data_IF_945236843146
#
_entry.id   IF_945236843146
#
_cell.length_a   1.000
_cell.length_b   1.000
_cell.length_c   1.000
_cell.angle_alpha   90.00
_cell.angle_beta   90.00
_cell.angle_gamma   90.00
#
_symmetry.space_group_name_H-M   'P 1'
#
loop_
_entity.id
_entity.type
_entity.pdbx_description
1 polymer ?
#
# COMPACT_ATOMS: atom_id res chain seq x y z
N UNK A 1 -9.53 -13.00 -2.64
CA UNK A 1 -9.19 -13.92 -2.89
C UNK A 1 -9.53 -14.41 -4.08
N UNK A 2 -8.75 -15.12 -4.86
CA UNK A 2 -9.08 -15.97 -5.76
C UNK A 2 -9.41 -17.60 -5.56
N UNK A 3 -10.99 -17.64 -5.43
CA UNK A 3 -11.63 -19.35 -5.41
C UNK A 3 -11.34 -19.81 -6.66
N UNK A 4 -11.02 -21.16 -6.40
CA UNK A 4 -10.94 -22.08 -7.62
C UNK A 4 -11.99 -21.27 -8.68
N UNK A 5 -11.62 -21.12 -9.85
CA UNK A 5 -12.24 -20.79 -10.93
C UNK A 5 -12.18 -19.07 -11.27
N UNK A 6 -11.42 -18.81 -10.83
CA UNK A 6 -10.92 -17.18 -10.93
C UNK A 6 -9.59 -17.33 -12.04
N UNK A 7 -9.56 -16.62 -13.02
CA UNK A 7 -8.51 -16.67 -13.90
C UNK A 7 -7.37 -16.91 -13.49
N UNK A 8 -6.14 -17.42 -13.32
CA UNK A 8 -4.79 -17.14 -12.42
C UNK A 8 -4.36 -15.96 -12.44
N UNK A 9 -4.32 -15.14 -11.26
CA UNK A 9 -2.99 -14.04 -11.47
C UNK A 9 -1.73 -14.21 -11.64
N UNK A 10 -1.57 -13.33 -12.68
CA UNK A 10 -0.18 -13.44 -13.25
C UNK A 10 0.87 -12.78 -12.46
N UNK A 11 1.83 -13.90 -11.73
CA UNK A 11 2.74 -14.14 -10.81
C UNK A 11 4.07 -13.58 -11.20
N UNK A 12 4.10 -13.78 -12.53
CA UNK A 12 5.79 -13.34 -13.13
C UNK A 12 6.27 -12.07 -12.38
N UNK A 13 5.64 -10.79 -12.47
CA UNK A 13 6.20 -9.88 -11.78
C UNK A 13 6.91 -9.88 -10.42
N UNK A 14 6.40 -10.32 -9.59
CA UNK A 14 6.43 -10.29 -8.20
C UNK A 14 7.48 -11.50 -7.91
N UNK A 15 7.88 -12.59 -8.93
CA UNK A 15 8.90 -13.57 -9.07
C UNK A 15 9.91 -12.86 -9.22
N UNK A 16 9.89 -11.87 -10.30
CA UNK A 16 10.86 -11.18 -10.81
C UNK A 16 11.58 -9.93 -9.96
N UNK A 17 10.61 -9.45 -9.01
CA UNK A 17 10.86 -8.92 -7.75
C UNK A 17 11.68 -9.56 -7.11
N UNK A 18 11.42 -10.20 -6.39
CA UNK A 18 11.92 -11.33 -5.90
C UNK A 18 13.17 -11.79 -5.93
N UNK A 19 13.64 -12.58 -7.41
CA UNK A 19 14.94 -12.71 -7.73
C UNK A 19 16.00 -10.88 -7.97
N UNK A 20 15.35 -10.38 -8.26
CA UNK A 20 16.08 -8.75 -8.42
C UNK A 20 16.14 -8.45 -6.63
N UNK A 21 15.34 -8.55 -5.71
CA UNK A 21 15.95 -8.67 -4.20
C UNK A 21 17.01 -9.34 -4.08
N UNK A 22 17.32 -11.51 -4.13
CA UNK A 22 18.08 -11.54 -4.28
C UNK A 22 19.32 -11.23 -4.69
N UNK A 23 19.57 -11.06 -6.09
CA UNK A 23 20.79 -10.35 -6.54
C UNK A 23 20.76 -8.82 -5.86
N UNK A 24 20.42 -8.16 -5.44
CA UNK A 24 20.78 -7.60 -4.68
C UNK A 24 21.54 -7.72 -3.15
N UNK A 25 21.09 -8.81 -2.42
CA UNK A 25 21.61 -8.89 -1.49
C UNK A 25 22.72 -10.05 -1.28
N UNK A 26 22.87 -10.78 -2.44
CA UNK A 26 24.20 -11.53 -3.20
C UNK A 26 25.22 -10.49 -3.07
N UNK A 27 25.05 -9.01 -3.69
CA UNK A 27 25.77 -8.08 -4.10
C UNK A 27 26.48 -7.27 -3.03
N UNK A 28 25.61 -7.33 -2.17
CA UNK A 28 26.02 -6.76 -0.61
C UNK A 28 26.23 -7.66 0.86
N UNK A 29 26.54 -8.78 0.18
CA UNK A 29 27.63 -10.07 1.01
C UNK A 29 26.42 -11.44 1.38
N UNK A 30 25.03 -11.10 0.78
CA UNK A 30 24.20 -12.67 0.74
C UNK A 30 23.16 -12.46 2.10
N UNK A 31 23.02 -13.28 2.77
CA UNK A 31 21.86 -13.31 4.00
C UNK A 31 20.62 -13.97 3.88
N UNK A 32 19.72 -14.00 4.77
CA UNK A 32 18.49 -13.96 4.92
C UNK A 32 17.33 -12.96 5.18
N UNK A 33 16.55 -12.87 4.26
CA UNK A 33 15.50 -11.36 4.13
C UNK A 33 14.42 -12.31 5.08
N UNK A 34 14.05 -11.55 5.74
CA UNK A 34 12.83 -12.12 6.95
C UNK A 34 11.64 -10.96 6.18
N UNK A 35 10.39 -10.94 5.91
CA UNK A 35 9.48 -9.95 5.58
C UNK A 35 7.78 -10.66 6.18
N UNK A 36 7.07 -10.23 7.04
CA UNK A 36 6.05 -10.90 7.32
C UNK A 36 4.97 -9.97 6.83
N UNK A 37 3.46 -10.49 6.68
CA UNK A 37 2.52 -9.32 6.34
C UNK A 37 2.02 -8.42 7.51
N UNK A 38 1.11 -7.56 7.36
CA UNK A 38 0.57 -7.22 8.51
C UNK A 38 -0.94 -8.33 8.72
N UNK A 39 -0.44 -7.76 10.32
CA UNK A 39 -1.43 -8.46 11.02
C UNK A 39 -2.89 -8.07 11.37
N UNK A 40 -3.95 -9.59 11.40
CA UNK A 40 -5.54 -8.72 10.97
C UNK A 40 -5.59 -8.22 12.41
N UNK A 41 -6.55 -6.96 12.59
CA UNK A 41 -7.09 -6.03 13.35
C UNK A 41 -8.06 -6.25 13.85
N UNK A 42 -8.39 -6.62 15.29
CA UNK A 42 -9.62 -6.29 16.00
C UNK A 42 -10.28 -5.08 15.90
N UNK A 43 -12.00 -5.00 15.45
CA UNK A 43 -12.38 -3.67 15.46
C UNK A 43 -13.52 -4.02 16.71
N UNK A 44 -14.35 -4.97 17.12
CA UNK A 44 -14.62 -5.10 18.34
C UNK A 44 -15.21 -6.93 18.34
N UNK A 45 -14.76 -6.80 19.73
CA UNK A 45 -14.92 -8.62 20.45
C UNK A 45 -14.17 -9.46 18.81
N UNK A 46 -15.14 -10.27 18.12
CA UNK A 46 -15.13 -11.37 16.93
C UNK A 46 -15.11 -10.50 16.14
N UNK A 47 -15.35 -9.13 15.54
CA UNK A 47 -15.25 -8.70 14.28
C UNK A 47 -14.19 -7.85 14.10
N UNK A 48 -13.33 -8.36 12.82
CA UNK A 48 -12.39 -7.63 12.75
C UNK A 48 -12.30 -6.27 11.53
N UNK A 49 -11.62 -5.19 11.42
CA UNK A 49 -11.01 -4.41 10.44
C UNK A 49 -11.16 -5.27 9.06
N UNK A 50 -11.94 -4.75 7.92
CA UNK A 50 -11.27 -5.05 6.69
C UNK A 50 -9.55 -5.37 6.76
N UNK A 51 -9.28 -7.09 6.43
CA UNK A 51 -7.96 -6.89 6.37
C UNK A 51 -7.84 -6.46 5.38
N UNK A 52 -6.06 -5.84 5.11
CA UNK A 52 -5.18 -5.12 4.65
C UNK A 52 -3.97 -5.96 4.61
N UNK A 53 -3.01 -6.83 3.52
CA UNK A 53 -1.91 -6.89 3.81
C UNK A 53 -1.10 -5.92 3.41
N UNK A 54 0.32 -6.33 4.14
CA UNK A 54 1.65 -5.28 3.92
C UNK A 54 1.81 -5.23 2.53
N UNK A 55 2.24 -3.73 2.54
CA UNK A 55 2.68 -3.80 1.09
C UNK A 55 3.69 -3.89 0.47
N UNK A 56 4.74 -3.96 1.11
CA UNK A 56 6.47 -4.47 1.01
C UNK A 56 6.35 -6.69 0.40
N UNK A 57 4.96 -6.71 1.50
CA UNK A 57 5.24 -8.38 1.58
C UNK A 57 4.52 -8.34 0.07
N UNK A 58 3.15 -7.37 -0.32
CA UNK A 58 2.40 -8.09 -1.19
C UNK A 58 3.92 -7.79 -2.48
N UNK A 59 4.20 -6.59 -2.88
CA UNK A 59 5.03 -6.46 -3.53
C UNK A 59 5.65 -7.59 -3.94
N UNK A 60 6.29 -8.56 -3.21
CA UNK A 60 7.31 -9.47 -3.44
C UNK A 60 6.57 -10.75 -3.82
N UNK A 61 5.24 -10.93 -2.93
CA UNK A 61 4.43 -12.34 -2.72
C UNK A 61 3.06 -12.35 -3.96
N UNK A 62 2.71 -11.40 -3.85
CA UNK A 62 1.13 -11.38 -4.29
C UNK A 62 -0.07 -12.49 -3.55
N UNK A 63 0.63 -12.60 -2.11
CA UNK A 63 -0.09 -13.24 -1.41
C UNK A 63 -0.75 -12.43 -0.54
N UNK A 64 -2.35 -12.26 -0.69
CA UNK A 64 -2.91 -11.77 0.34
C UNK A 64 -3.64 -12.26 1.38
N UNK A 65 -3.16 -13.18 2.10
CA UNK A 65 -3.85 -13.89 3.56
C UNK A 65 -3.19 -13.38 4.42
N UNK A 66 -3.60 -13.08 5.30
CA UNK A 66 -2.83 -12.31 6.89
C UNK A 66 -2.06 -13.76 7.49
N UNK A 67 -1.14 -13.75 8.52
CA UNK A 67 -0.61 -14.57 8.71
C UNK A 67 0.71 -15.43 7.85
N UNK A 68 1.49 -14.65 7.14
CA UNK A 68 2.44 -15.32 6.85
C UNK A 68 3.52 -14.33 6.07
N UNK A 69 4.42 -15.18 6.17
CA UNK A 69 5.50 -14.53 6.29
C UNK A 69 6.67 -15.14 4.78
N UNK A 70 7.54 -14.13 4.00
CA UNK A 70 8.53 -14.45 3.20
C UNK A 70 9.57 -14.87 3.64
N UNK A 71 10.43 -15.52 3.07
CA UNK A 71 11.94 -15.48 3.82
C UNK A 71 12.44 -16.25 2.37
N UNK A 72 13.85 -14.81 2.05
CA UNK A 72 14.59 -15.28 1.07
C UNK A 72 15.88 -15.60 1.52
N UNK A 73 16.64 -16.58 0.91
CA UNK A 73 17.76 -17.09 1.03
C UNK A 73 18.69 -16.48 0.25
N UNK A 74 19.71 -15.45 0.41
CA UNK A 74 21.32 -15.34 -0.29
C UNK A 74 21.99 -15.73 -0.30
N UNK A 75 21.96 -17.20 -0.15
CA UNK A 75 24.01 -17.66 0.24
C UNK A 75 24.00 -18.13 -1.07
N UNK A 76 25.22 -19.15 -0.68
CA UNK A 76 25.53 -20.13 -2.45
C UNK A 76 24.74 -20.51 -3.13
N UNK A 77 23.38 -21.01 -2.65
CA UNK A 77 22.13 -21.31 -3.18
C UNK A 77 21.03 -20.15 -2.78
N UNK A 78 20.52 -19.85 -3.63
CA UNK A 78 19.12 -19.32 -3.27
C UNK A 78 17.87 -19.92 -3.04
N UNK A 79 16.90 -19.69 -2.19
CA UNK A 79 15.83 -19.85 -2.05
C UNK A 79 14.87 -18.63 -1.48
N UNK A 80 13.14 -19.28 -2.16
CA UNK A 80 11.95 -18.53 -1.79
C UNK A 80 11.20 -18.84 -1.20
N UNK A 81 11.15 -18.89 0.22
CA UNK A 81 9.71 -19.31 0.80
C UNK A 81 9.12 -18.98 1.68
N UNK A 82 7.84 -19.34 1.52
CA UNK A 82 6.76 -18.75 2.11
C UNK A 82 6.33 -19.85 3.21
N UNK A 83 6.06 -19.20 4.61
CA UNK A 83 4.95 -19.64 5.46
C UNK A 83 3.73 -18.63 5.36
N UNK A 84 2.31 -20.02 5.68
CA UNK A 84 1.07 -19.17 5.33
C UNK A 84 0.04 -20.28 5.84
N UNK A 85 -0.97 -20.18 6.40
CA UNK A 85 -1.80 -20.86 7.12
C UNK A 85 -1.68 -22.08 6.61
N UNK A 86 -2.60 -22.91 7.03
CA UNK A 86 -2.46 -24.10 6.67
C UNK A 86 -3.95 -24.42 6.26
N UNK A 87 -3.93 -25.51 4.98
CA UNK A 87 -5.38 -25.41 4.58
C UNK A 87 -6.30 -26.47 5.73
N UNK A 88 -7.35 -26.03 5.75
CA UNK A 88 -7.85 -26.21 6.96
C UNK A 88 -9.43 -25.91 6.57
N UNK A 89 -10.35 -27.18 6.03
CA UNK A 89 -11.60 -27.06 5.63
C UNK A 89 -12.82 -26.80 6.70
N UNK A 90 -12.64 -27.14 7.98
CA UNK A 90 -13.58 -26.51 9.36
C UNK A 90 -13.14 -25.12 9.06
N UNK A 91 -11.88 -24.83 9.05
CA UNK A 91 -11.85 -23.01 9.15
C UNK A 91 -12.51 -22.61 8.27
N UNK A 92 -12.60 -22.94 6.70
CA UNK A 92 -13.08 -22.67 5.50
C UNK A 92 -14.57 -22.38 5.44
N UNK A 93 -15.25 -23.31 6.23
CA UNK A 93 -16.69 -22.99 6.71
C UNK A 93 -16.77 -21.61 7.48
N UNK A 94 -15.93 -20.93 7.75
CA UNK A 94 -16.17 -19.61 8.49
C UNK A 94 -15.36 -18.61 7.59
N UNK A 95 -14.18 -18.85 7.26
CA UNK A 95 -13.59 -17.41 6.81
C UNK A 95 -13.12 -17.67 5.34
N UNK A 96 -13.69 -18.59 4.65
CA UNK A 96 -13.30 -18.62 3.33
C UNK A 96 -12.42 -19.39 2.46
N UNK A 97 -12.37 -19.64 1.94
CA UNK A 97 -10.91 -20.34 1.33
C UNK A 97 -9.45 -19.81 1.30
N UNK A 98 -8.62 -20.70 1.71
CA UNK A 98 -7.29 -20.76 2.28
C UNK A 98 -6.23 -22.03 1.34
N UNK A 99 -5.39 -21.19 1.12
CA UNK A 99 -4.24 -21.56 -0.05
C UNK A 99 -3.74 -22.98 0.48
N UNK A 100 -3.87 -22.55 1.88
CA UNK A 100 -2.51 -23.95 2.08
C UNK A 100 -1.37 -23.92 1.75
N UNK A 101 0.26 -24.66 2.35
CA UNK A 101 1.51 -24.30 1.65
C UNK A 101 1.31 -24.79 0.48
N UNK A 102 1.22 -26.15 0.23
CA UNK A 102 1.20 -27.08 -1.30
C UNK A 102 0.85 -26.05 -2.15
N UNK A 103 -0.78 -25.38 -2.44
CA UNK A 103 -1.27 -24.91 -3.43
C UNK A 103 -0.46 -23.48 -3.42
N UNK A 104 -0.19 -22.48 -2.60
CA UNK A 104 0.38 -21.39 -2.12
C UNK A 104 1.80 -21.21 -2.92
N UNK A 105 2.13 -22.41 -2.47
CA UNK A 105 3.97 -22.99 -3.25
C UNK A 105 3.75 -22.48 -5.32
N UNK A 106 2.54 -23.33 -5.28
CA UNK A 106 2.70 -24.03 -7.10
C UNK A 106 2.24 -22.58 -7.40
N UNK A 107 0.89 -21.78 -6.86
CA UNK A 107 0.54 -20.73 -7.48
C UNK A 107 1.61 -19.24 -7.49
N UNK A 108 1.93 -18.86 -6.58
CA UNK A 108 2.69 -18.33 -6.23
C UNK A 108 4.10 -18.07 -6.65
N UNK A 109 5.26 -19.36 -6.81
CA UNK A 109 6.35 -19.25 -7.18
C UNK A 109 7.29 -19.54 -6.51
N UNK A 110 7.14 -19.88 -5.28
CA UNK A 110 8.13 -20.09 -4.23
C UNK A 110 8.82 -21.87 -4.41
N UNK A 111 9.99 -21.86 -4.24
CA UNK A 111 10.70 -23.09 -4.11
C UNK A 111 10.12 -23.71 -2.75
N UNK A 112 9.95 -23.21 -1.92
CA UNK A 112 9.21 -23.65 -0.59
C UNK A 112 8.29 -23.17 0.15
N UNK A 113 7.08 -23.92 0.82
CA UNK A 113 6.45 -23.46 1.57
C UNK A 113 5.40 -24.17 2.60
N UNK A 114 5.77 -23.81 3.88
CA UNK A 114 5.27 -24.64 4.98
C UNK A 114 4.42 -23.55 5.66
N UNK A 115 3.52 -24.31 6.80
CA UNK A 115 2.41 -23.75 7.67
C UNK A 115 2.90 -22.83 8.60
N UNK A 116 2.32 -21.06 9.07
CA UNK A 116 2.89 -20.83 9.59
C UNK A 116 3.55 -20.68 11.53
N UNK A 117 2.37 -21.94 11.88
CA UNK A 117 3.07 -22.71 12.79
C UNK A 117 4.33 -23.39 13.23
N UNK A 118 4.73 -23.82 11.54
CA UNK A 118 6.65 -24.15 11.52
C UNK A 118 7.31 -22.69 11.25
N UNK A 119 6.94 -21.64 11.43
CA UNK A 119 7.93 -20.55 11.42
C UNK A 119 9.18 -20.77 12.09
N UNK A 120 8.56 -20.58 13.82
CA UNK A 120 9.71 -20.37 14.58
C UNK A 120 11.02 -21.72 14.90
N UNK A 121 10.06 -22.89 14.23
CA UNK A 121 11.17 -24.17 14.60
C UNK A 121 11.93 -24.20 13.48
N UNK A 122 11.72 -23.39 12.04
CA UNK A 122 12.10 -23.48 10.79
C UNK A 122 12.85 -22.22 10.66
N UNK A 123 12.61 -21.20 11.14
CA UNK A 123 13.48 -20.06 11.03
C UNK A 123 15.14 -20.25 11.06
N UNK A 124 15.20 -20.69 12.59
CA UNK A 124 17.01 -20.60 12.91
C UNK A 124 17.64 -21.86 11.86
N UNK A 125 16.93 -22.48 11.02
CA UNK A 125 17.82 -23.37 10.35
C UNK A 125 18.13 -22.59 9.13
N UNK A 126 17.52 -21.46 8.54
CA UNK A 126 17.06 -20.61 7.75
C UNK A 126 18.59 -19.65 7.67
N UNK A 127 18.62 -19.23 9.19
CA UNK A 127 19.25 -17.93 9.55
C UNK A 127 20.71 -18.84 9.89
N UNK A 128 20.63 -20.13 10.30
CA UNK A 128 22.12 -20.69 10.58
C UNK A 128 23.54 -19.97 9.64
N UNK A 129 24.94 -19.95 9.86
CA UNK A 129 25.60 -19.69 9.40
C UNK A 129 25.77 -18.69 7.52
N UNK A 130 24.35 -17.95 8.18
CA UNK A 130 24.33 -16.49 7.25
C UNK A 130 24.76 -15.39 8.14
N UNK A 131 25.18 -14.68 6.45
CA UNK A 131 26.50 -13.23 7.41
C UNK A 131 25.48 -12.62 7.80
N UNK A 132 24.30 -11.90 7.15
CA UNK A 132 23.33 -11.05 7.52
C UNK A 132 22.02 -11.57 7.50
N UNK A 133 21.30 -10.75 8.34
CA UNK A 133 19.91 -10.98 8.49
C UNK A 133 19.05 -9.50 7.98
N UNK A 134 18.13 -9.65 7.06
CA UNK A 134 17.79 -8.50 6.20
C UNK A 134 16.19 -8.25 6.79
N UNK A 135 15.94 -7.55 7.59
CA UNK A 135 14.69 -7.50 8.04
C UNK A 135 14.37 -5.61 8.69
N UNK A 136 13.21 -5.79 9.29
CA UNK A 136 13.23 -4.51 9.68
C UNK A 136 12.69 -4.13 10.92
N UNK A 137 13.31 -4.17 11.76
CA UNK A 137 13.57 -3.97 13.55
C UNK A 137 13.04 -2.55 13.88
N UNK A 138 11.44 -2.55 14.50
CA UNK A 138 11.13 -1.23 15.79
C UNK A 138 9.71 -1.04 15.05
N UNK A 139 9.20 -1.81 13.99
CA UNK A 139 7.80 -1.54 13.37
C UNK A 139 6.80 -3.02 14.40
N UNK A 140 7.08 -3.69 14.89
CA UNK A 140 6.10 -3.88 15.47
C UNK A 140 7.20 -5.28 16.74
N UNK A 141 6.68 -5.22 17.72
CA UNK A 141 7.63 -5.53 18.83
C UNK A 141 7.47 -7.24 18.78
N UNK A 142 6.16 -7.70 18.80
CA UNK A 142 5.82 -9.04 19.00
C UNK A 142 6.82 -9.64 17.44
N UNK A 143 6.51 -8.99 16.32
CA UNK A 143 7.43 -9.75 15.43
C UNK A 143 9.24 -9.49 15.79
N UNK A 144 9.25 -8.25 16.50
CA UNK A 144 11.04 -7.84 16.40
C UNK A 144 11.39 -9.19 17.76
N UNK A 145 10.84 -9.53 18.50
CA UNK A 145 10.62 -10.21 19.54
C UNK A 145 10.65 -12.22 18.80
N UNK A 146 9.66 -12.20 17.71
CA UNK A 146 10.03 -13.69 17.51
C UNK A 146 11.52 -14.31 16.62
N UNK A 147 11.97 -13.13 14.97
CA UNK A 147 12.80 -12.40 14.73
C UNK A 147 14.09 -12.38 15.92
N UNK A 148 14.10 -12.15 17.00
CA UNK A 148 15.29 -12.52 18.00
C UNK A 148 15.54 -13.14 18.68
N UNK A 149 14.14 -14.17 19.01
CA UNK A 149 14.09 -15.34 19.34
C UNK A 149 14.70 -16.52 18.45
N UNK A 150 14.50 -16.30 17.41
CA UNK A 150 15.44 -17.58 15.87
C UNK A 150 16.55 -17.07 16.16
N UNK A 151 16.86 -15.90 16.00
CA UNK A 151 18.86 -15.68 16.39
C UNK A 151 19.44 -16.05 17.40
N UNK A 152 18.32 -15.81 18.80
CA UNK A 152 18.72 -16.69 19.84
C UNK A 152 18.81 -18.25 19.50
N UNK A 153 18.13 -18.67 19.13
CA UNK A 153 17.78 -20.01 19.06
C UNK A 153 19.37 -20.89 17.79
N UNK A 154 19.87 -20.25 17.03
CA UNK A 154 21.04 -20.46 16.71
C UNK A 154 22.18 -20.37 17.72
N UNK A 155 22.46 -19.11 18.10
CA UNK A 155 23.58 -18.74 19.08
C UNK A 155 23.53 -19.95 20.31
N UNK A 156 22.62 -20.35 20.50
CA UNK A 156 22.13 -21.66 21.53
C UNK A 156 22.78 -22.65 21.13
N UNK A 157 22.93 -22.97 19.67
CA UNK A 157 23.44 -24.07 19.09
C UNK A 157 25.07 -23.97 18.63
N UNK A 158 25.26 -22.80 19.01
CA UNK A 158 27.08 -22.41 18.12
C UNK A 158 28.21 -24.10 19.14
N UNK A 159 28.09 -24.53 20.05
CA UNK A 159 28.19 -25.66 20.24
C UNK A 159 28.54 -26.95 18.98
N UNK A 160 27.68 -26.72 18.35
CA UNK A 160 27.71 -27.46 16.96
C UNK A 160 28.34 -26.65 16.03
N UNK A 161 28.97 -25.47 16.11
CA UNK A 161 29.73 -25.28 14.82
C UNK A 161 28.79 -23.93 14.30
N UNK A 162 27.14 -24.02 14.41
CA UNK A 162 26.69 -22.84 13.97
C UNK A 162 26.59 -21.85 14.12
N UNK A 163 26.85 -20.78 13.71
CA UNK A 163 26.85 -19.02 13.35
C UNK A 163 25.59 -18.49 13.11
N UNK A 164 25.08 -17.34 14.35
CA UNK A 164 24.22 -16.89 13.97
C UNK A 164 24.78 -15.56 12.79
N UNK A 165 23.71 -14.77 11.56
CA UNK A 165 24.01 -13.62 11.05
C UNK A 165 24.69 -12.40 12.40
N UNK A 166 25.70 -11.80 11.75
CA UNK A 166 26.29 -10.90 12.65
C UNK A 166 26.21 -9.50 12.30
N UNK A 167 25.19 -9.14 11.49
CA UNK A 167 24.80 -7.83 11.14
C UNK A 167 23.16 -7.72 10.60
N UNK A 168 22.42 -7.18 11.17
CA UNK A 168 21.43 -6.68 10.58
C UNK A 168 21.23 -4.97 9.24
N UNK A 169 20.46 -5.83 8.59
CA UNK A 169 20.53 -4.36 7.54
C UNK A 169 18.43 -4.41 7.15
N UNK A 170 18.10 -3.02 7.41
CA UNK A 170 17.08 -2.48 7.32
C UNK A 170 16.40 -3.08 5.78
N UNK A 171 15.58 -3.95 5.31
CA UNK A 171 15.06 -4.11 4.30
C UNK A 171 14.06 -3.59 3.70
N UNK A 172 13.76 -2.87 4.20
CA UNK A 172 12.26 -1.58 3.74
C UNK A 172 13.11 -0.73 2.65
N UNK A 173 14.61 -0.09 3.26
CA UNK A 173 15.30 0.81 2.80
C UNK A 173 15.44 0.51 1.04
N UNK A 174 16.12 -1.21 0.92
CA UNK A 174 15.80 -1.96 0.12
C UNK A 174 14.76 -2.80 -1.06
N UNK A 175 13.91 -2.02 -0.42
CA UNK A 175 12.59 -2.41 -1.17
C UNK A 175 11.73 -1.00 -1.63
N UNK A 176 12.19 0.25 -0.94
CA UNK A 176 11.86 1.44 -1.23
C UNK A 176 12.71 1.68 -2.34
N UNK A 177 14.10 1.50 -2.65
CA UNK A 177 14.66 1.75 -3.32
C UNK A 177 14.11 1.21 -4.77
N UNK A 178 14.11 -0.11 -4.51
CA UNK A 178 13.24 -1.34 -5.47
C UNK A 178 11.99 -0.62 -5.97
N UNK A 179 11.17 0.14 -5.00
CA UNK A 179 9.83 0.33 -5.16
C UNK A 179 9.94 1.96 -6.67
N UNK A 180 10.93 2.60 -6.43
CA UNK A 180 11.60 3.96 -6.82
C UNK A 180 10.60 3.97 -8.24
N UNK A 181 11.09 3.16 -9.20
CA UNK A 181 10.77 2.92 -10.49
C UNK A 181 9.87 1.69 -10.60
N UNK A 182 8.59 2.26 -11.14
CA UNK A 182 7.66 1.47 -11.18
C UNK A 182 8.08 0.50 -12.99
N UNK A 183 7.22 -0.72 -12.33
CA UNK A 183 7.54 -1.83 -13.55
C UNK A 183 5.76 -1.18 -14.43
N UNK A 184 6.04 -2.24 -15.53
CA UNK A 184 5.04 -2.15 -16.54
C UNK A 184 3.74 -2.40 -15.79
N UNK A 185 3.54 -3.85 -14.97
CA UNK A 185 2.66 -4.11 -14.16
C UNK A 185 2.12 -3.11 -13.24
N UNK A 186 2.51 -2.50 -12.55
CA UNK A 186 3.13 -1.38 -11.28
C UNK A 186 1.90 -0.34 -11.76
N UNK A 187 2.59 0.40 -13.13
CA UNK A 187 1.93 1.48 -13.98
C UNK A 187 0.68 0.71 -14.55
N UNK A 188 0.52 -0.23 -14.82
CA UNK A 188 -1.21 -0.80 -15.52
C UNK A 188 -1.96 -0.60 -14.50
N UNK A 189 -2.09 -0.86 -12.73
CA UNK A 189 -2.73 -0.99 -11.69
C UNK A 189 -2.88 0.59 -11.41
N UNK A 190 -1.89 1.70 -11.28
CA UNK A 190 -2.02 2.52 -10.65
C UNK A 190 -2.64 3.50 -12.21
N UNK A 191 -2.53 3.39 -13.23
CA UNK A 191 -3.32 3.98 -14.38
C UNK A 191 -4.64 3.44 -14.14
N UNK A 192 -5.37 2.36 -13.84
CA UNK A 192 -6.60 1.79 -13.69
C UNK A 192 -7.17 2.13 -12.30
N UNK A 193 -6.63 2.51 -10.97
CA UNK A 193 -6.91 3.27 -9.91
C UNK A 193 -7.39 4.59 -10.07
N UNK A 194 -5.99 5.33 -10.99
CA UNK A 194 -6.36 6.51 -11.32
C UNK A 194 -7.75 6.90 -12.33
N UNK A 195 -8.46 5.91 -13.22
CA UNK A 195 -9.30 6.01 -13.79
C UNK A 195 -10.57 5.91 -12.99
N UNK A 196 -10.20 4.69 -12.59
CA UNK A 196 -11.55 4.61 -11.25
C UNK A 196 -11.71 6.05 -10.46
N UNK A 197 -10.92 6.54 -9.77
CA UNK A 197 -10.90 7.88 -8.99
C UNK A 197 -11.17 9.04 -9.56
N UNK A 198 -11.04 8.99 -10.90
CA UNK A 198 -11.14 10.10 -11.72
C UNK A 198 -13.05 10.14 -12.06
N UNK A 199 -13.54 8.55 -12.36
CA UNK A 199 -14.69 8.73 -12.76
C UNK A 199 -15.49 8.73 -11.24
N UNK A 200 -15.28 8.81 -9.96
CA UNK A 200 -15.74 8.65 -9.04
C UNK A 200 -15.74 9.99 -8.86
N UNK A 201 -14.39 10.93 -8.75
CA UNK A 201 -14.92 12.20 -9.06
C UNK A 201 -15.99 12.81 -9.31
N UNK A 202 -16.45 12.56 -11.42
CA UNK A 202 -16.88 13.36 -11.75
C UNK A 202 -18.64 12.65 -11.21
N UNK A 203 -18.42 11.37 -10.85
CA UNK A 203 -20.29 10.98 -10.28
C UNK A 203 -20.10 11.77 -9.06
N UNK A 204 -19.72 11.85 -8.13
CA UNK A 204 -19.54 12.99 -6.70
C UNK A 204 -19.71 14.25 -7.28
N UNK A 205 -19.43 14.98 -8.49
CA UNK A 205 -19.80 16.32 -8.92
C UNK A 205 -20.92 16.48 -9.43
N UNK A 206 -21.38 15.59 -10.19
CA UNK A 206 -23.09 15.25 -10.54
C UNK A 206 -23.78 15.48 -9.53
N UNK A 207 -23.67 14.38 -8.52
CA UNK A 207 -24.73 14.64 -7.23
C UNK A 207 -24.34 15.60 -6.55
N UNK A 208 -23.32 16.12 -6.54
CA UNK A 208 -23.45 17.36 -5.37
C UNK A 208 -24.34 18.33 -6.01
N UNK A 209 -25.61 18.74 -4.87
CA UNK A 209 -26.42 20.14 -4.42
C UNK A 209 -26.50 20.31 -3.43
N UNK A 210 -26.70 21.64 -3.46
CA UNK A 210 -27.20 22.50 -1.69
C UNK A 210 -28.31 21.49 -0.94
N UNK A 211 -28.20 21.26 0.14
CA UNK A 211 -29.06 20.60 1.17
C UNK A 211 -28.91 18.61 1.23
N UNK A 212 -27.67 18.57 0.75
CA UNK A 212 -26.80 16.83 0.32
C UNK A 212 -26.03 17.04 2.06
N UNK A 213 -25.92 16.32 2.69
CA UNK A 213 -24.59 16.78 3.64
C UNK A 213 -23.49 15.72 2.73
N UNK A 214 -22.64 15.84 3.30
CA UNK A 214 -21.28 15.69 3.11
C UNK A 214 -20.85 13.82 2.80
N UNK A 215 -21.46 13.35 3.62
CA UNK A 215 -20.88 11.85 3.80
C UNK A 215 -22.25 11.44 3.07
N UNK A 216 -23.09 12.22 2.23
CA UNK A 216 -23.81 11.78 1.18
C UNK A 216 -23.18 11.57 -0.33
N UNK A 217 -22.24 12.20 -0.35
CA UNK A 217 -21.32 12.49 -1.20
C UNK A 217 -20.14 11.67 -1.40
N UNK A 218 -19.58 11.03 0.05
CA UNK A 218 -18.66 10.21 0.02
C UNK A 218 -19.08 9.09 -0.09
N UNK A 219 -20.70 8.58 0.14
CA UNK A 219 -21.44 7.27 -0.34
C UNK A 219 -21.03 7.08 -2.15
N UNK A 220 -21.47 8.46 -2.40
CA UNK A 220 -21.20 8.11 -4.01
C UNK A 220 -19.62 7.92 -4.41
N UNK A 221 -18.77 8.34 -4.12
CA UNK A 221 -17.04 8.05 -3.95
C UNK A 221 -17.02 6.46 -3.81
N UNK A 222 -17.75 5.92 -2.56
CA UNK A 222 -17.46 4.84 -1.89
C UNK A 222 -17.56 3.80 -2.65
N UNK A 223 -18.96 3.79 -3.31
CA UNK A 223 -19.88 2.99 -4.28
C UNK A 223 -19.14 2.72 -5.80
N UNK A 224 -18.44 4.15 -6.05
CA UNK A 224 -17.66 4.11 -7.52
C UNK A 224 -16.57 3.29 -7.42
N UNK A 225 -15.93 3.25 -6.27
CA UNK A 225 -14.52 2.78 -5.85
C UNK A 225 -14.89 1.11 -6.27
N UNK A 226 -15.76 1.07 -5.26
CA UNK A 226 -16.47 -0.71 -4.88
C UNK A 226 -16.67 -1.00 -6.12
N UNK A 227 -17.97 -0.56 -6.59
CA UNK A 227 -18.40 -1.11 -8.59
C UNK A 227 -17.37 -0.90 -9.45
N UNK A 228 -16.23 -0.53 -9.35
CA UNK A 228 -15.20 -0.95 -10.36
C UNK A 228 -14.28 -1.61 -9.88
N UNK A 229 -14.31 -2.73 -8.33
CA UNK A 229 -13.59 -3.55 -8.26
C UNK A 229 -12.22 -3.06 -7.31
N UNK A 230 -12.15 -2.01 -7.00
CA UNK A 230 -11.22 -1.62 -5.60
C UNK A 230 -11.86 -2.08 -4.56
N UNK A 231 -10.56 -2.47 -3.79
CA UNK A 231 -11.15 -3.21 -2.72
C UNK A 231 -11.57 -2.26 -1.33
N UNK A 232 -10.73 -0.56 -1.62
CA UNK A 232 -11.36 0.08 -0.38
C UNK A 232 -10.62 1.19 -1.36
N UNK A 233 -10.87 2.35 -0.32
CA UNK A 233 -10.18 4.02 -0.33
C UNK A 233 -9.11 3.90 0.29
N UNK A 234 -8.11 4.35 -0.29
CA UNK A 234 -6.69 4.52 -0.30
C UNK A 234 -6.33 5.25 0.97
N UNK A 235 -7.15 5.87 1.64
CA UNK A 235 -7.21 6.60 3.20
C UNK A 235 -8.50 7.04 2.96
N UNK A 236 -8.98 7.72 4.11
CA UNK A 236 -10.64 8.45 4.67
C UNK A 236 -10.33 9.34 3.59
N UNK A 237 -11.95 8.98 2.79
CA UNK A 237 -11.98 10.14 2.00
C UNK A 237 -12.18 11.85 2.45
N UNK A 238 -11.97 12.40 2.15
CA UNK A 238 -11.92 13.84 2.64
C UNK A 238 -12.99 14.79 2.11
N UNK A 239 -14.23 15.06 2.24
CA UNK A 239 -15.23 15.71 1.47
C UNK A 239 -15.95 16.72 2.18
N UNK A 240 -15.47 17.94 1.90
CA UNK A 240 -15.33 18.93 3.02
C UNK A 240 -16.24 20.30 2.04
N UNK A 241 -16.93 21.03 2.99
CA UNK A 241 -18.03 22.18 2.34
C UNK A 241 -17.83 22.76 3.42
N UNK A 242 -17.48 24.38 2.43
CA UNK A 242 -17.06 26.06 2.82
C UNK A 242 -16.33 25.80 3.98
N UNK A 243 -16.07 25.99 5.14
CA UNK A 243 -15.09 26.40 6.28
C UNK A 243 -14.24 25.36 6.61
N UNK A 244 -14.75 23.92 6.14
CA UNK A 244 -14.41 22.83 6.41
C UNK A 244 -13.02 22.26 5.79
N UNK A 245 -13.45 22.87 4.25
CA UNK A 245 -12.17 22.95 3.01
C UNK A 245 -10.93 23.50 3.79
N UNK A 246 -10.75 24.49 4.94
CA UNK A 246 -9.40 24.56 5.28
C UNK A 246 -9.10 23.96 6.70
N UNK A 247 -9.93 22.70 6.79
CA UNK A 247 -9.32 21.48 7.65
C UNK A 247 -8.75 20.61 6.51
N UNK A 248 -6.72 20.43 6.63
CA UNK A 248 -6.34 19.68 5.42
C UNK A 248 -6.67 17.92 5.87
N UNK A 249 -7.53 17.73 6.72
CA UNK A 249 -7.43 15.88 7.01
C UNK A 249 -8.83 15.94 7.56
N UNK A 250 -9.40 16.62 6.74
CA UNK A 250 -11.29 16.96 7.81
C UNK A 250 -11.91 15.27 7.34
N UNK A 251 -12.09 14.55 8.15
CA UNK A 251 -12.90 13.63 7.72
C UNK A 251 -14.14 12.58 8.58
N UNK A 252 -14.96 14.22 9.47
CA UNK A 252 -15.83 13.91 9.80
C UNK A 252 -16.89 13.86 8.40
N UNK A 253 -16.67 14.10 7.86
CA UNK A 253 -17.86 14.72 6.36
C UNK A 253 -19.74 14.59 6.94
N UNK A 254 -19.68 15.10 7.78
CA UNK A 254 -20.78 15.11 8.53
C UNK A 254 -22.05 16.44 8.46
N UNK A 255 -21.43 17.26 7.77
CA UNK A 255 -21.94 18.77 7.57
C UNK A 255 -23.16 19.01 6.37
N UNK A 256 -24.19 19.73 6.66
CA UNK A 256 -24.84 19.83 5.03
C UNK A 256 -23.98 20.87 4.35
N UNK A 257 -24.18 20.58 2.98
CA UNK A 257 -23.91 21.91 2.02
C UNK A 257 -24.70 22.69 1.16
N UNK A 258 -24.12 24.21 1.73
CA UNK A 258 -25.07 24.88 1.42
C UNK A 258 -24.77 25.52 0.00
N UNK A 259 -25.73 26.29 -0.58
CA UNK A 259 -26.00 27.32 -1.63
C UNK A 259 -24.63 28.51 -1.42
N UNK A 260 -23.76 28.24 -2.87
CA UNK A 260 -22.62 29.27 -2.32
C UNK A 260 -21.14 28.82 -1.74
N UNK A 261 -21.28 27.81 -1.09
CA UNK A 261 -20.20 26.78 -0.47
C UNK A 261 -19.32 26.52 -1.91
N UNK A 262 -18.21 26.05 -1.81
CA UNK A 262 -17.38 25.51 -2.36
C UNK A 262 -17.29 24.15 -1.26
N UNK A 263 -16.80 22.91 -2.15
CA UNK A 263 -17.00 21.52 -2.22
C UNK A 263 -15.24 21.02 -2.16
N UNK A 264 -14.85 20.65 -1.58
CA UNK A 264 -13.62 19.97 -1.65
C UNK A 264 -13.53 18.74 -1.23
N UNK A 265 -13.26 17.83 -2.39
CA UNK A 265 -12.92 16.68 -2.30
C UNK A 265 -11.20 16.01 -2.55
N UNK A 266 -11.26 15.34 -1.35
CA UNK A 266 -10.01 14.72 -1.61
C UNK A 266 -10.02 13.08 -1.22
N UNK A 267 -9.85 12.32 -2.58
CA UNK A 267 -10.70 10.91 -2.29
C UNK A 267 -9.87 10.23 -3.63
N UNK A 268 -8.99 8.82 -2.87
CA UNK A 268 -8.90 8.04 -4.43
C UNK A 268 -9.02 6.55 -3.57
N UNK A 269 -8.94 5.77 -4.42
CA UNK A 269 -9.43 3.96 -4.46
C UNK A 269 -8.14 3.64 -3.94
N UNK A 270 -7.79 2.54 -3.49
CA UNK A 270 -6.90 1.68 -3.61
C UNK A 270 -7.05 0.43 -4.40
N UNK A 271 -6.16 -0.18 -5.52
CA UNK A 271 -6.90 -0.73 -6.45
C UNK A 271 -5.11 -1.84 -5.88
N UNK A 272 -5.38 -3.35 -6.17
CA UNK A 272 -4.12 -4.31 -5.67
C UNK A 272 -2.78 -3.92 -4.60
N UNK A 273 -3.18 -2.77 -4.10
CA UNK A 273 -2.23 -2.38 -2.93
C UNK A 273 -1.70 -0.95 -3.76
N UNK A 274 -2.09 -0.62 -4.81
CA UNK A 274 -1.76 0.81 -5.17
C UNK A 274 -2.59 2.08 -4.64
N UNK A 275 -2.42 2.89 -4.28
CA UNK A 275 -3.46 4.27 -4.00
C UNK A 275 -3.50 4.64 -5.24
N UNK A 276 -4.37 5.67 -5.62
CA UNK A 276 -5.08 7.02 -6.01
C UNK A 276 -5.28 8.24 -5.27
N UNK A 277 -4.81 9.20 -5.87
CA UNK A 277 -4.99 10.51 -4.80
C UNK A 277 -5.18 11.51 -6.08
N UNK A 278 -6.75 12.04 -5.69
CA UNK A 278 -6.99 13.13 -6.44
C UNK A 278 -7.69 14.27 -5.33
N UNK A 279 -7.34 15.20 -5.54
CA UNK A 279 -8.01 16.56 -4.43
C UNK A 279 -8.92 17.51 -5.93
N UNK A 280 -10.16 17.83 -5.66
CA UNK A 280 -10.61 18.48 -6.41
C UNK A 280 -11.49 19.79 -5.87
N UNK A 281 -11.68 21.08 -6.39
CA UNK A 281 -13.01 21.52 -5.37
C UNK A 281 -13.56 22.52 -6.54
N UNK A 282 -14.65 22.53 -6.17
CA UNK A 282 -15.50 22.91 -6.88
C UNK A 282 -16.89 23.59 -6.21
N UNK A 283 -17.70 24.42 -6.77
CA UNK A 283 -18.92 24.78 -6.16
C UNK A 283 -20.20 23.77 -6.13
N UNK A 284 -20.84 23.84 -4.73
CA UNK A 284 -21.75 23.40 -4.28
C UNK A 284 -23.00 23.64 -5.34
N UNK A 285 -23.18 24.97 -5.65
CA UNK A 285 -24.58 25.46 -6.46
C UNK A 285 -23.89 25.41 -8.28
N UNK A 286 -22.81 24.49 -8.48
CA UNK A 286 -22.29 24.44 -10.23
C UNK A 286 -21.71 25.57 -10.60
N UNK A 287 -22.30 26.60 -10.15
CA UNK A 287 -21.64 28.19 -10.63
C UNK A 287 -20.41 28.68 -9.54
N UNK A 288 -19.22 29.19 -9.58
CA UNK A 288 -18.33 30.11 -9.30
C UNK A 288 -19.31 31.30 -8.91
N UNK A 289 -19.00 32.05 -7.95
CA UNK A 289 -18.85 33.48 -8.03
C UNK A 289 -17.52 34.44 -8.43
N UNK A 290 -17.19 35.37 -8.86
CA UNK A 290 -16.42 35.88 -9.77
C UNK A 290 -15.23 35.78 -8.76
N UNK A 291 -14.69 35.93 -7.53
CA UNK A 291 -13.91 35.78 -6.32
C UNK A 291 -13.52 34.01 -6.15
N UNK A 292 -14.37 33.11 -6.09
CA UNK A 292 -13.97 31.84 -6.45
C UNK A 292 -13.38 31.28 -7.62
N UNK A 293 -13.58 31.85 -8.70
CA UNK A 293 -13.39 31.48 -10.17
C UNK A 293 -11.80 32.06 -9.90
N UNK A 294 -11.54 33.42 -9.46
CA UNK A 294 -10.02 34.11 -9.44
C UNK A 294 -9.54 33.10 -9.11
N UNK A 295 -9.71 32.74 -7.33
CA UNK A 295 -8.65 32.08 -7.22
C UNK A 295 -8.42 30.91 -6.98
N UNK A 296 -9.65 30.00 -7.68
CA UNK A 296 -9.59 28.57 -8.21
C UNK A 296 -8.77 28.81 -9.89
N UNK A 297 -8.84 29.90 -10.71
CA UNK A 297 -8.06 29.74 -11.81
C UNK A 297 -6.31 30.14 -11.45
N UNK A 298 -6.13 30.74 -10.47
CA UNK A 298 -4.52 30.41 -9.67
C UNK A 298 -4.05 29.62 -9.29
N UNK A 299 -4.97 28.74 -8.55
CA UNK A 299 -4.72 27.37 -8.30
C UNK A 299 -4.70 26.46 -9.60
N UNK A 300 -5.40 26.46 -10.14
CA UNK A 300 -5.17 25.43 -11.58
C UNK A 300 -3.81 25.89 -12.39
N UNK A 301 -3.73 27.18 -12.45
CA UNK A 301 -2.33 27.66 -13.18
C UNK A 301 -0.76 27.21 -12.42
N UNK A 302 -1.07 27.15 -10.96
CA UNK A 302 0.49 26.60 -10.30
C UNK A 302 0.28 25.27 -10.51
N UNK A 303 -1.05 24.12 -10.33
CA UNK A 303 -1.07 22.70 -11.04
C UNK A 303 -0.39 23.08 -12.28
N UNK A 304 -0.68 23.30 -13.21
CA UNK A 304 0.29 23.12 -14.40
C UNK A 304 1.15 23.54 -14.30
N UNK A 305 1.41 24.56 -13.89
CA UNK A 305 3.11 24.38 -13.32
C UNK A 305 4.16 23.33 -12.96
N UNK A 306 3.21 23.00 -11.90
CA UNK A 306 3.94 21.74 -10.92
C UNK A 306 3.30 20.50 -12.32
N UNK A 307 3.18 20.36 -12.64
CA UNK A 307 2.86 19.16 -13.99
C UNK A 307 3.64 19.50 -14.65
N UNK A 308 3.84 20.54 -15.65
CA UNK A 308 5.26 21.05 -16.31
C UNK A 308 6.57 20.56 -15.63
N UNK A 309 6.97 20.79 -14.46
CA UNK A 309 8.26 21.00 -14.03
C UNK A 309 8.03 19.67 -13.73
N UNK A 310 7.29 18.42 -13.41
CA UNK A 310 7.49 16.88 -12.78
C UNK A 310 7.64 16.52 -14.41
N UNK A 311 9.14 16.04 -14.21
CA UNK A 311 10.15 15.33 -15.26
C UNK A 311 10.91 14.93 -15.13
N UNK A 312 11.83 13.97 -15.88
CA UNK A 312 13.25 13.44 -15.63
C UNK A 312 14.17 14.28 -15.55
N UNK A 313 15.12 14.48 -14.75
CA UNK A 313 16.03 15.01 -14.94
C UNK A 313 15.98 16.54 -13.78
N UNK A 314 14.69 16.84 -13.19
CA UNK A 314 14.34 17.70 -12.12
C UNK A 314 14.12 17.19 -11.40
N UNK A 315 14.45 17.59 -9.41
CA UNK A 315 14.14 17.23 -8.05
C UNK A 315 12.77 17.29 -8.02
N UNK A 316 12.85 16.52 -6.70
CA UNK A 316 11.38 16.34 -6.05
C UNK A 316 10.71 17.21 -5.97
N UNK A 317 11.29 18.90 -5.36
CA UNK A 317 10.82 19.40 -4.81
C UNK A 317 10.33 20.46 -6.44
N UNK A 318 11.34 20.36 -7.18
CA UNK A 318 11.19 21.41 -8.24
C UNK A 318 9.76 21.62 -9.47
N UNK A 319 8.56 20.97 -9.15
CA UNK A 319 7.08 20.69 -8.97
C UNK A 319 6.37 21.50 -7.61
N UNK A 320 7.07 21.43 -6.32
CA UNK A 320 6.57 22.58 -5.44
C UNK A 320 7.47 23.68 -5.72
N UNK A 321 8.15 24.20 -5.81
CA UNK A 321 8.77 25.21 -6.23
C UNK A 321 8.44 25.82 -7.44
N UNK A 322 8.17 25.77 -8.44
CA UNK A 322 7.05 26.06 -9.59
C UNK A 322 5.05 26.61 -9.04
N UNK A 323 4.90 25.71 -8.22
CA UNK A 323 3.54 25.80 -7.75
C UNK A 323 3.70 26.87 -6.88
N UNK A 324 4.94 26.92 -6.07
CA UNK A 324 4.54 28.32 -4.77
C UNK A 324 5.17 29.90 -5.95
N UNK A 325 5.67 29.43 -6.90
CA UNK A 325 6.03 30.49 -7.69
C UNK A 325 4.65 31.39 -8.15
N UNK A 326 4.07 30.28 -8.83
CA UNK A 326 3.00 30.80 -9.72
C UNK A 326 1.67 31.47 -8.27
N UNK A 327 1.36 30.80 -7.07
CA UNK A 327 0.69 31.16 -6.57
C UNK A 327 1.27 32.66 -5.47
N UNK A 328 2.26 32.89 -5.21
CA UNK A 328 2.80 33.88 -4.33
C UNK A 328 2.55 35.01 -5.71
N UNK A 329 2.56 34.83 -6.65
CA UNK A 329 2.62 36.23 -7.42
C UNK A 329 1.59 36.16 -7.81
N UNK A 330 0.52 35.32 -7.87
CA UNK A 330 -1.05 35.36 -8.10
C UNK A 330 -1.75 36.19 -6.97
N UNK A 331 -1.33 36.17 -5.87
CA UNK A 331 -1.96 36.37 -4.28
C UNK A 331 -1.61 37.81 -4.56
N UNK A 332 -0.35 38.39 -5.08
CA UNK A 332 -0.01 39.83 -4.77
C UNK A 332 -0.68 40.79 -5.46
N UNK A 333 -0.81 39.60 -6.59
CA UNK A 333 -2.11 40.28 -8.49
C UNK A 333 -3.22 40.34 -8.11
N UNK A 334 -3.68 39.46 -6.87
CA UNK A 334 -5.04 39.80 -6.50
C UNK A 334 -5.31 40.94 -5.39
N UNK A 335 -4.84 41.25 -4.70
CA UNK A 335 -4.56 42.07 -3.53
C UNK A 335 -4.44 41.22 -2.12
#
# INVERSE_FOLDING_TARGET
MNAPGTAPMDTTPFRARRARLLQRMQAAGGGVAILPTAPERVRNRDAHYAYRHDSYFYYLSAFREPEAVVVLVAGKETKQILFCREKNEEREIWDGYRWGPEAARAAFGFDEAWTIGDLEKRLPDYLADQPLLWTSLGYDNDWDAKVLGALNAVRDKARTGLTPPHSVRDLRAELDEMRLVKDASELATMRQAARISAAAHCRAMRATRPGRHEYEIEAELLHAFRAAGSQAPAYTSIVAGGANACVLHYVDNDQRLNDGDLLLIDAGCELEGYASDITRTFPVSGRFTGAQRDVYQLVLDAQAAAVGATRAGNTFMAPHEAAVAVLAQGLIDLG
#
